data_IF_980267095996
#
_entry.id   IF_980267095996
#
_cell.length_a   1.000
_cell.length_b   1.000
_cell.length_c   1.000
_cell.angle_alpha   90.00
_cell.angle_beta   90.00
_cell.angle_gamma   90.00
#
_symmetry.space_group_name_H-M   'P 1'
#
loop_
_entity.id
_entity.type
_entity.pdbx_description
1 polymer ?
#
# COMPACT_ATOMS: atom_id res chain seq x y z
N UNK A 1 -4.35 -12.42 12.67
CA UNK A 1 -5.06 -11.57 12.78
C UNK A 1 -4.19 -10.01 13.45
N UNK A 2 -3.39 -9.81 11.77
CA UNK A 2 -2.92 -8.20 12.35
C UNK A 2 -4.02 -7.11 11.51
N UNK A 3 -4.66 -6.14 12.63
CA UNK A 3 -4.97 -5.09 12.48
C UNK A 3 -4.21 -4.11 12.05
N UNK A 4 -3.84 -3.87 10.69
CA UNK A 4 -2.88 -2.61 10.32
C UNK A 4 -3.73 -1.45 10.80
N UNK A 5 -3.46 -1.14 12.15
CA UNK A 5 -3.71 0.28 12.40
C UNK A 5 -2.47 1.40 11.77
N UNK A 6 -3.13 1.79 10.87
CA UNK A 6 -2.80 2.78 9.91
C UNK A 6 -2.26 4.22 10.64
N UNK A 7 -1.29 4.18 11.72
CA UNK A 7 -0.84 5.18 12.43
C UNK A 7 -0.64 6.46 11.66
N UNK A 8 -1.34 7.46 11.74
CA UNK A 8 -0.67 8.60 11.03
C UNK A 8 -0.80 9.24 9.54
N UNK A 9 -1.33 8.11 9.03
CA UNK A 9 -1.73 8.74 7.43
C UNK A 9 -3.44 8.50 6.73
N UNK A 10 -3.95 7.76 7.86
CA UNK A 10 -5.57 7.70 7.36
C UNK A 10 -6.32 8.72 8.41
N UNK A 11 -7.34 9.80 7.63
CA UNK A 11 -8.30 9.59 8.66
C UNK A 11 -9.16 9.08 9.32
N UNK A 12 -8.80 9.26 10.80
CA UNK A 12 -10.13 8.52 11.79
C UNK A 12 -11.60 7.86 10.97
N UNK A 13 -11.98 8.46 9.89
CA UNK A 13 -13.31 8.33 9.08
C UNK A 13 -12.54 6.66 8.08
N UNK A 14 -11.37 6.56 7.61
CA UNK A 14 -11.09 5.67 7.19
C UNK A 14 -10.63 4.53 7.69
N UNK A 15 -10.35 4.80 8.77
CA UNK A 15 -9.62 3.24 9.50
C UNK A 15 -10.84 3.03 9.91
N UNK A 16 -11.95 3.59 10.57
CA UNK A 16 -13.36 3.33 11.15
C UNK A 16 -14.33 2.45 9.46
N UNK A 17 -13.54 2.78 8.03
CA UNK A 17 -14.40 2.44 7.37
C UNK A 17 -13.67 0.94 6.25
N UNK A 18 -12.54 0.78 7.48
CA UNK A 18 -11.60 -0.60 7.16
C UNK A 18 -11.76 -1.28 7.85
N UNK A 19 -12.26 -1.27 9.45
CA UNK A 19 -12.35 -2.05 10.29
C UNK A 19 -13.97 -2.20 9.71
N UNK A 20 -15.13 -1.39 9.62
CA UNK A 20 -16.47 -1.56 9.12
C UNK A 20 -16.36 -3.13 8.25
N UNK A 21 -15.58 -2.83 6.81
CA UNK A 21 -15.38 -3.54 6.06
C UNK A 21 -14.91 -4.92 6.63
N UNK A 22 -14.00 -5.36 7.40
CA UNK A 22 -13.28 -6.09 7.92
C UNK A 22 -14.40 -6.68 8.79
N UNK A 23 -15.60 -6.21 9.45
CA UNK A 23 -16.57 -6.67 10.31
C UNK A 23 -17.42 -7.38 9.46
N UNK A 24 -17.93 -6.78 8.29
CA UNK A 24 -18.40 -6.95 7.51
C UNK A 24 -18.31 -8.12 6.98
N UNK A 25 -17.25 -8.40 6.34
CA UNK A 25 -16.80 -9.64 5.45
C UNK A 25 -16.56 -10.75 6.84
N UNK A 26 -16.24 -10.67 8.21
CA UNK A 26 -15.82 -11.79 8.88
C UNK A 26 -17.59 -12.17 8.91
N UNK A 27 -18.66 -11.42 9.32
CA UNK A 27 -19.78 -11.61 9.50
C UNK A 27 -20.69 -12.47 7.85
N UNK A 28 -20.46 -12.06 7.04
CA UNK A 28 -20.47 -12.73 5.34
C UNK A 28 -20.21 -14.15 5.61
N UNK A 29 -18.94 -14.46 5.99
CA UNK A 29 -18.33 -15.53 6.08
C UNK A 29 -19.03 -16.95 7.23
N UNK A 30 -19.11 -15.91 8.69
CA UNK A 30 -20.33 -16.23 9.70
C UNK A 30 -21.17 -16.96 9.07
N UNK A 31 -22.24 -16.29 8.50
CA UNK A 31 -23.68 -16.21 7.72
C UNK A 31 -23.51 -17.86 6.61
N UNK A 32 -22.20 -17.42 5.74
CA UNK A 32 -22.07 -19.15 5.06
C UNK A 32 -21.61 -20.01 5.57
N UNK A 33 -20.80 -19.85 6.80
CA UNK A 33 -20.48 -21.36 7.49
C UNK A 33 -21.85 -21.53 8.57
N UNK A 34 -22.73 -20.70 9.29
CA UNK A 34 -24.16 -21.05 9.38
C UNK A 34 -25.07 -21.47 8.51
N UNK A 35 -25.02 -21.30 7.39
CA UNK A 35 -25.86 -21.80 5.81
C UNK A 35 -25.10 -23.20 5.30
N UNK A 36 -23.83 -23.20 5.80
CA UNK A 36 -23.06 -24.65 5.16
C UNK A 36 -22.72 -25.06 6.28
N UNK A 37 -23.21 -25.76 7.73
CA UNK A 37 -22.28 -26.54 8.51
C UNK A 37 -21.89 -27.39 8.51
N UNK A 38 -22.15 -28.42 7.38
CA UNK A 38 -21.66 -29.79 7.14
C UNK A 38 -21.18 -30.06 5.81
N UNK A 39 -19.51 -29.48 5.04
CA UNK A 39 -19.70 -29.29 3.98
C UNK A 39 -18.93 -30.85 3.44
N UNK A 40 -18.98 -32.07 4.33
CA UNK A 40 -19.29 -33.77 3.43
C UNK A 40 -20.71 -34.32 3.87
N UNK A 41 -21.67 -33.46 4.33
CA UNK A 41 -22.85 -34.16 3.50
C UNK A 41 -23.59 -32.94 2.35
N UNK A 42 -22.97 -32.90 2.15
CA UNK A 42 -24.02 -32.36 0.69
C UNK A 42 -24.60 -32.56 -0.58
N UNK A 43 -26.03 -33.11 0.32
CA UNK A 43 -27.10 -34.06 -0.43
C UNK A 43 -28.15 -32.96 -1.16
N UNK A 44 -28.12 -31.56 -0.66
CA UNK A 44 -28.34 -30.32 -1.11
C UNK A 44 -27.35 -29.03 -1.87
N UNK A 45 -27.10 -29.82 -3.20
CA UNK A 45 -25.91 -29.13 -3.99
C UNK A 45 -26.07 -27.64 -4.30
N UNK A 46 -27.68 -26.96 -4.26
CA UNK A 46 -28.34 -25.82 -4.44
C UNK A 46 -28.15 -25.16 -3.49
N UNK A 47 -28.03 -25.47 -2.68
CA UNK A 47 -27.92 -24.42 -1.07
C UNK A 47 -26.65 -24.03 -0.96
N UNK A 48 -25.61 -24.85 -1.32
CA UNK A 48 -24.29 -24.95 -1.36
C UNK A 48 -23.83 -23.61 -2.54
N UNK A 49 -24.30 -24.00 -3.86
CA UNK A 49 -24.30 -22.89 -4.53
C UNK A 49 -24.50 -21.52 -4.24
N UNK A 50 -25.83 -21.69 -3.93
CA UNK A 50 -26.41 -20.31 -3.73
C UNK A 50 -25.64 -19.42 -2.58
N UNK A 51 -25.28 -20.12 -1.29
CA UNK A 51 -24.67 -19.52 -0.50
C UNK A 51 -23.30 -19.18 -0.66
N UNK A 52 -22.35 -19.91 -1.63
CA UNK A 52 -21.43 -19.60 -1.97
C UNK A 52 -21.79 -18.30 -3.37
N UNK A 53 -22.53 -18.24 -4.02
CA UNK A 53 -22.72 -16.98 -5.22
C UNK A 53 -22.83 -16.22 -4.36
N UNK A 54 -23.44 -15.66 -3.37
CA UNK A 54 -23.86 -14.95 -2.37
C UNK A 54 -22.66 -14.57 -1.59
N UNK A 55 -21.57 -15.39 -0.99
CA UNK A 55 -20.37 -14.67 -0.14
C UNK A 55 -19.51 -14.60 -1.08
N UNK A 56 -19.25 -15.00 -2.39
CA UNK A 56 -18.21 -14.33 -3.73
C UNK A 56 -18.86 -12.88 -3.86
N UNK A 57 -20.31 -12.47 -4.20
CA UNK A 57 -20.99 -11.53 -4.97
C UNK A 57 -20.42 -10.33 -3.51
N UNK A 58 -21.28 -11.16 -2.58
CA UNK A 58 -20.33 -9.72 -1.29
C UNK A 58 -18.68 -9.74 -1.29
N UNK A 59 -18.17 -10.55 -1.22
CA UNK A 59 -16.82 -10.75 -0.98
C UNK A 59 -15.77 -9.93 -2.20
N UNK A 60 -16.56 -10.06 -3.34
CA UNK A 60 -16.09 -8.63 -4.45
C UNK A 60 -16.55 -7.43 -4.11
N UNK A 61 -17.85 -6.89 -3.80
CA UNK A 61 -18.44 -5.80 -3.27
C UNK A 61 -17.47 -5.46 -2.18
N UNK A 62 -16.62 -5.85 -1.03
CA UNK A 62 -16.27 -5.55 -0.24
C UNK A 62 -14.98 -5.51 -0.78
N UNK A 63 -14.08 -5.87 -1.81
CA UNK A 63 -13.09 -5.55 -2.29
C UNK A 63 -12.66 -4.61 -3.18
N UNK A 64 -13.92 -4.16 -3.69
CA UNK A 64 -13.98 -3.23 -4.54
C UNK A 64 -13.92 -1.72 -3.21
N UNK A 65 -14.69 -1.87 -2.46
CA UNK A 65 -14.73 -0.99 -1.61
C UNK A 65 -13.13 -0.41 -0.68
N UNK A 66 -12.91 -1.60 -0.86
CA UNK A 66 -11.27 -1.45 -0.25
C UNK A 66 -10.58 -1.07 -0.81
N UNK A 67 -10.74 -1.47 -2.24
CA UNK A 67 -9.47 -0.57 -3.56
C UNK A 67 -10.42 0.88 -4.02
N UNK A 68 -11.52 1.38 -3.37
CA UNK A 68 -11.59 2.82 -3.47
C UNK A 68 -11.15 3.47 -2.06
N UNK A 69 -10.88 2.64 -0.88
CA UNK A 69 -10.68 3.60 0.09
C UNK A 69 -8.92 3.88 -0.24
N UNK A 70 -8.39 2.57 -1.11
CA UNK A 70 -6.98 2.77 -0.91
C UNK A 70 -6.67 3.71 -1.83
N UNK A 71 -7.59 3.94 -3.05
CA UNK A 71 -7.61 5.52 -4.13
C UNK A 71 -7.05 6.46 -3.42
N UNK A 72 -8.37 6.54 -2.46
CA UNK A 72 -8.58 7.91 -1.67
C UNK A 72 -7.11 8.06 -0.63
N UNK A 73 -7.02 7.05 -0.22
CA UNK A 73 -5.40 7.13 0.76
C UNK A 73 -4.54 7.51 -0.11
N UNK A 74 -4.08 6.99 -1.10
CA UNK A 74 -2.76 7.28 -2.17
C UNK A 74 -3.07 8.70 -2.81
N UNK A 75 -4.66 9.07 -3.07
CA UNK A 75 -4.90 10.98 -3.97
C UNK A 75 -4.07 11.83 -2.84
N UNK A 76 -4.59 11.43 -1.37
CA UNK A 76 -4.05 12.58 -0.28
C UNK A 76 -2.21 12.38 0.34
N UNK A 77 -1.53 11.29 -0.29
CA UNK A 77 -0.46 11.56 0.11
C UNK A 77 -0.14 12.31 -1.45
N UNK A 78 0.72 13.19 -1.01
CA UNK A 78 1.72 14.05 -1.76
C UNK A 78 2.94 13.89 -2.16
N UNK A 79 3.81 13.26 -0.90
CA UNK A 79 5.08 13.24 -0.95
C UNK A 79 5.28 11.29 -1.30
N UNK A 80 6.74 11.24 -2.23
CA UNK A 80 6.90 10.17 -2.55
C UNK A 80 7.19 8.82 -1.44
N UNK A 81 7.75 9.73 -0.98
CA UNK A 81 7.92 8.87 1.14
C UNK A 81 6.35 8.13 1.36
N UNK A 82 5.73 8.98 1.15
CA UNK A 82 4.11 8.56 2.00
C UNK A 82 3.74 7.95 1.11
N UNK A 83 3.51 7.92 -0.15
CA UNK A 83 2.87 6.89 -0.86
C UNK A 83 3.89 5.43 -0.74
N UNK A 84 4.75 5.50 -0.76
CA UNK A 84 5.84 4.66 -0.06
C UNK A 84 5.75 3.56 0.70
N UNK A 85 5.14 4.34 2.13
CA UNK A 85 4.97 3.73 3.20
C UNK A 85 3.75 3.12 3.27
N UNK A 86 2.64 3.79 2.66
CA UNK A 86 0.98 3.48 2.33
C UNK A 86 1.23 2.32 1.83
N UNK A 87 2.21 2.24 0.59
CA UNK A 87 2.86 0.61 0.09
C UNK A 87 3.11 -0.67 0.47
N UNK A 88 3.97 -0.04 1.42
CA UNK A 88 3.86 -1.02 2.58
C UNK A 88 3.21 -1.18 3.55
N UNK A 89 2.52 -0.72 3.82
CA UNK A 89 1.18 -1.07 4.91
C UNK A 89 0.28 -1.64 3.95
N UNK A 90 0.01 -1.71 3.29
CA UNK A 90 -1.09 -3.00 2.54
C UNK A 90 -0.66 -3.55 1.19
N UNK A 91 0.92 -3.78 1.96
CA UNK A 91 1.25 -5.12 0.86
C UNK A 91 0.60 -5.77 0.52
N UNK A 92 -0.53 -6.67 1.68
CA UNK A 92 -0.39 -7.60 1.68
C UNK A 92 -2.25 -7.52 0.86
N UNK A 93 -2.47 -6.24 0.91
CA UNK A 93 -4.27 -6.38 -0.10
C UNK A 93 -3.37 -5.83 -1.36
N UNK A 94 -2.71 -5.05 -1.70
CA UNK A 94 -1.61 -5.49 -3.12
C UNK A 94 -1.76 -6.67 -3.95
N UNK A 95 -1.68 -7.84 -3.44
CA UNK A 95 -1.93 -9.05 -3.82
C UNK A 95 -2.89 -9.02 -4.76
N UNK A 96 -4.20 -8.57 -4.37
CA UNK A 96 -5.44 -8.51 -4.96
C UNK A 96 -5.88 -8.29 -6.41
N UNK A 97 -6.05 -8.52 -7.46
CA UNK A 97 -6.26 -8.17 -8.61
C UNK A 97 -6.94 -7.28 -9.00
N UNK A 98 -7.82 -6.66 -8.61
CA UNK A 98 -8.67 -5.68 -8.07
C UNK A 98 -8.39 -4.11 -7.55
N UNK A 99 -7.43 -4.48 -6.55
CA UNK A 99 -6.29 -3.43 -5.96
C UNK A 99 -5.87 -3.14 -6.56
N UNK A 100 -4.74 -3.86 -7.41
CA UNK A 100 -4.03 -3.39 -8.31
C UNK A 100 -4.44 -2.95 -10.03
N UNK A 101 -5.15 -3.18 -9.57
CA UNK A 101 -6.06 -2.59 -11.24
C UNK A 101 -6.43 -0.84 -10.87
N UNK A 102 -6.59 -0.59 -9.41
CA UNK A 102 -6.99 0.37 -9.44
C UNK A 102 -5.91 1.81 -8.70
N UNK A 103 -4.96 0.65 -8.67
CA UNK A 103 -3.42 1.54 -7.99
C UNK A 103 -2.46 1.83 -9.29
N UNK A 104 -2.73 1.10 -10.59
CA UNK A 104 -1.91 1.02 -11.29
C UNK A 104 -1.50 2.52 -11.97
N UNK A 105 -1.98 3.40 -11.77
CA UNK A 105 -1.54 4.78 -12.22
C UNK A 105 -0.97 5.15 -10.87
N UNK A 106 -1.15 5.37 -9.46
CA UNK A 106 -0.24 5.83 -8.44
C UNK A 106 0.91 4.89 -8.52
N UNK A 107 1.13 3.85 -8.89
CA UNK A 107 2.39 3.17 -9.42
C UNK A 107 3.02 3.06 -10.31
N UNK A 108 2.61 3.44 -11.50
CA UNK A 108 3.55 4.36 -12.54
C UNK A 108 3.92 5.55 -11.80
N UNK A 109 2.96 6.50 -10.92
CA UNK A 109 3.66 7.71 -10.35
C UNK A 109 4.58 7.39 -9.80
N UNK A 110 4.36 6.75 -9.03
CA UNK A 110 5.43 6.11 -8.36
C UNK A 110 6.57 5.86 -8.91
N UNK A 111 7.32 5.20 -9.94
CA UNK A 111 8.12 4.84 -10.52
C UNK A 111 8.58 5.77 -11.34
N UNK A 112 7.98 6.93 -12.08
CA UNK A 112 8.09 7.83 -12.56
C UNK A 112 8.99 9.01 -11.86
N UNK A 113 8.57 9.63 -10.63
CA UNK A 113 9.30 10.32 -9.78
C UNK A 113 10.23 9.06 -9.10
N UNK A 114 10.37 8.31 -8.56
CA UNK A 114 11.61 7.07 -8.08
C UNK A 114 12.90 7.42 -9.18
N UNK A 115 12.40 7.37 -10.60
CA UNK A 115 13.62 7.69 -11.69
C UNK A 115 13.76 8.78 -11.67
N UNK A 116 13.23 10.05 -11.13
CA UNK A 116 13.22 11.41 -11.04
C UNK A 116 14.40 11.92 -10.56
N UNK A 117 13.79 11.24 -9.17
CA UNK A 117 14.91 11.67 -7.90
C UNK A 117 16.24 10.81 -8.05
N UNK A 118 16.34 9.68 -8.61
CA UNK A 118 17.67 9.07 -8.97
C UNK A 118 18.15 9.83 -9.91
N UNK A 119 18.03 10.17 -10.94
CA UNK A 119 18.86 11.30 -12.02
C UNK A 119 18.65 12.29 -11.08
N UNK A 120 18.39 13.17 -10.42
CA UNK A 120 18.66 14.35 -9.65
C UNK A 120 19.85 13.64 -8.79
N UNK A 121 19.68 12.78 -8.00
CA UNK A 121 21.03 12.74 -7.36
C UNK A 121 21.99 12.51 -8.03
N UNK A 122 22.24 11.64 -9.52
CA UNK A 122 23.08 11.40 -10.37
C UNK A 122 23.81 12.66 -10.76
N UNK A 123 22.92 13.67 -10.78
CA UNK A 123 23.28 15.20 -11.56
C UNK A 123 23.56 15.82 -10.51
N UNK A 124 23.27 15.63 -8.89
CA UNK A 124 24.11 16.22 -8.02
C UNK A 124 24.97 16.06 -7.27
N UNK A 125 25.52 14.65 -7.47
CA UNK A 125 27.18 13.93 -7.87
C UNK A 125 28.17 15.01 -8.73
N UNK A 126 27.62 14.48 -9.95
CA UNK A 126 28.17 15.42 -11.10
C UNK A 126 28.30 16.77 -10.96
N UNK A 127 27.80 17.70 -10.39
CA UNK A 127 27.59 19.07 -10.48
C UNK A 127 28.21 19.90 -8.95
N UNK A 128 29.23 18.68 -8.51
CA UNK A 128 29.85 19.03 -7.58
C UNK A 128 30.74 20.61 -7.39
N UNK A 129 30.23 21.73 -6.92
CA UNK A 129 30.80 22.64 -7.18
C UNK A 129 29.71 23.11 -5.60
N UNK A 130 30.54 22.52 -4.43
CA UNK A 130 30.74 22.85 -2.94
C UNK A 130 31.41 24.44 -2.31
N UNK A 131 30.46 25.06 -2.18
CA UNK A 131 31.36 26.21 -1.55
C UNK A 131 30.90 26.62 -0.30
N UNK A 132 30.79 25.58 1.20
CA UNK A 132 31.01 25.70 2.43
C UNK A 132 32.24 26.01 3.14
N UNK A 133 32.29 26.83 3.77
CA UNK A 133 33.49 28.14 3.37
C UNK A 133 34.13 27.67 5.32
N UNK A 134 33.25 26.87 5.92
CA UNK A 134 33.24 26.68 7.71
C UNK A 134 33.75 25.16 8.03
N UNK A 135 34.48 24.45 7.09
CA UNK A 135 34.53 22.99 6.48
C UNK A 135 35.66 22.67 5.85
N UNK A 136 36.47 21.53 6.62
CA UNK A 136 37.48 20.93 5.43
C UNK A 136 37.19 20.46 4.33
N UNK A 137 37.77 20.80 2.86
CA UNK A 137 37.16 20.45 1.86
C UNK A 137 37.01 18.53 1.66
N UNK A 138 37.99 17.55 2.00
CA UNK A 138 37.90 16.27 2.73
C UNK A 138 36.54 16.13 3.10
N UNK A 139 36.56 16.39 4.37
CA UNK A 139 35.53 16.17 4.66
C UNK A 139 34.11 16.51 4.81
N UNK A 140 34.04 17.51 4.12
CA UNK A 140 33.13 18.29 3.38
C UNK A 140 32.52 17.59 2.18
N UNK A 141 33.42 16.99 1.46
CA UNK A 141 33.23 16.37 0.12
C UNK A 141 32.39 14.69 0.72
N UNK A 142 33.52 14.30 1.94
CA UNK A 142 32.48 13.06 2.34
C UNK A 142 31.59 12.70 3.01
N UNK A 143 30.79 14.27 3.85
CA UNK A 143 29.53 14.13 4.11
C UNK A 143 28.81 14.57 3.07
N UNK A 144 28.83 15.07 1.99
CA UNK A 144 27.67 15.42 0.87
C UNK A 144 27.37 14.48 0.47
N UNK A 145 28.60 13.25 -0.40
CA UNK A 145 28.47 12.09 -0.83
C UNK A 145 27.84 11.03 0.20
N UNK A 146 27.90 11.18 1.64
CA UNK A 146 27.43 10.22 2.72
C UNK A 146 25.54 10.71 2.44
N UNK A 147 25.37 12.13 2.57
CA UNK A 147 23.85 12.33 2.32
C UNK A 147 23.36 11.94 1.32
N UNK A 148 23.67 12.32 0.18
CA UNK A 148 23.12 11.78 -0.91
C UNK A 148 23.29 10.10 -0.69
N UNK A 149 24.08 9.26 -0.55
CA UNK A 149 24.07 7.55 -0.11
C UNK A 149 23.18 7.42 0.74
N UNK A 150 22.58 8.18 1.87
CA UNK A 150 21.53 7.84 2.70
C UNK A 150 20.18 8.19 2.44
N UNK A 151 20.14 9.03 0.90
CA UNK A 151 18.83 9.54 0.65
C UNK A 151 18.76 8.39 -0.60
N UNK A 152 19.19 8.00 -1.36
CA UNK A 152 19.17 6.86 -1.98
C UNK A 152 18.86 5.46 -0.97
N UNK A 153 19.45 4.97 0.02
CA UNK A 153 19.37 3.92 0.93
C UNK A 153 18.14 4.49 1.60
N UNK A 154 17.43 5.20 1.79
CA UNK A 154 16.15 5.88 2.40
C UNK A 154 14.71 5.10 1.13
N UNK A 155 15.28 5.22 -0.06
CA UNK A 155 14.22 5.17 -0.90
C UNK A 155 14.60 3.16 -0.94
N UNK A 156 15.47 3.08 -1.33
CA UNK A 156 15.84 1.19 -1.66
C UNK A 156 15.07 0.58 -0.62
N UNK A 157 15.36 0.75 0.52
CA UNK A 157 14.99 0.02 1.69
C UNK A 157 13.72 0.14 2.08
N UNK A 158 12.59 1.16 1.17
CA UNK A 158 11.29 1.34 1.19
C UNK A 158 10.77 -0.31 0.07
N UNK A 159 11.14 -0.28 -0.83
CA UNK A 159 11.28 -1.22 -1.80
C UNK A 159 11.62 -2.33 -1.84
N UNK A 160 12.65 -2.68 -0.82
CA UNK A 160 13.25 -4.31 -0.82
C UNK A 160 12.34 -4.28 0.97
#
# INVERSE_FOLDING_TARGET
>A
SATARVGGTLTSTMDAMLADIQLKSSKSLEIFHNQCPNFSHLMDNDRFDLAFFRLRTELKHFEHELAWILRQCFSRATTLSSKLTLLNVFYGAYQREVVQRALIHEQQWIIDNLKQEFQLVAQLVNSSNMNYLHWPPLSRQLLYLYGLKQRIDLFMNQIY
#
